data_IF_816289873161
#
_entry.id   IF_816289873161
#
_cell.length_a   1.000
_cell.length_b   1.000
_cell.length_c   1.000
_cell.angle_alpha   90.00
_cell.angle_beta   90.00
_cell.angle_gamma   90.00
#
_symmetry.space_group_name_H-M   'P 1'
#
loop_
_entity.id
_entity.type
_entity.pdbx_description
1 polymer ?
#
# COMPACT_ATOMS: atom_id res chain seq x y z
N UNK A 1 -19.44 -15.91 4.03
CA UNK A 1 -19.84 -15.03 4.56
C UNK A 1 -19.18 -13.77 3.70
N UNK A 2 -20.43 -12.54 3.31
CA UNK A 2 -19.80 -11.74 2.39
C UNK A 2 -18.91 -10.83 2.93
N UNK A 3 -17.50 -10.71 2.89
CA UNK A 3 -17.03 -9.88 3.97
C UNK A 3 -17.75 -8.51 3.95
N UNK A 4 -17.62 -7.84 5.51
CA UNK A 4 -18.35 -6.91 6.08
C UNK A 4 -17.90 -5.21 5.47
N UNK A 5 -16.46 -5.21 4.67
CA UNK A 5 -15.82 -4.48 4.13
C UNK A 5 -16.73 -4.25 2.39
N UNK A 6 -16.63 -5.34 1.80
CA UNK A 6 -17.16 -5.43 0.62
C UNK A 6 -18.73 -4.90 0.45
N UNK A 7 -19.46 -5.24 1.83
CA UNK A 7 -20.97 -4.74 2.03
C UNK A 7 -20.41 -2.82 2.34
N UNK A 8 -19.62 -2.60 2.66
CA UNK A 8 -19.53 -0.97 3.20
C UNK A 8 -18.97 -0.29 1.82
N UNK A 9 -18.12 -0.98 1.10
CA UNK A 9 -17.52 -0.72 -0.09
C UNK A 9 -18.36 -0.98 -1.24
N UNK A 10 -19.40 -1.55 -1.17
CA UNK A 10 -20.96 -0.97 -1.84
C UNK A 10 -21.68 -0.39 -1.81
N UNK A 11 -22.12 -0.22 -0.18
CA UNK A 11 -22.79 0.78 -0.19
C UNK A 11 -22.51 2.25 -0.33
N UNK A 12 -21.20 2.90 -0.26
CA UNK A 12 -20.20 4.08 -0.97
C UNK A 12 -20.83 4.26 -2.38
N UNK A 13 -20.25 2.89 -2.44
CA UNK A 13 -20.46 3.11 -4.49
C UNK A 13 -21.63 3.86 -5.02
N UNK A 14 -22.92 2.95 -4.12
CA UNK A 14 -24.50 3.21 -4.39
C UNK A 14 -24.97 4.43 -3.78
N UNK A 15 -23.95 5.39 -3.05
CA UNK A 15 -24.32 6.44 -2.37
C UNK A 15 -23.46 7.73 -3.25
N UNK A 16 -22.57 7.44 -3.50
CA UNK A 16 -21.71 8.40 -4.33
C UNK A 16 -21.64 8.21 -5.94
N UNK A 17 -22.48 7.43 -6.81
CA UNK A 17 -22.52 7.12 -8.11
C UNK A 17 -20.91 7.08 -8.60
N UNK A 18 -19.83 7.11 -7.94
CA UNK A 18 -18.77 6.71 -8.72
C UNK A 18 -18.61 5.53 -9.46
N UNK A 19 -17.54 5.51 -10.51
CA UNK A 19 -16.65 4.25 -11.15
C UNK A 19 -15.69 3.73 -9.66
N UNK A 20 -16.07 2.64 -9.71
CA UNK A 20 -15.32 1.45 -8.76
C UNK A 20 -14.10 1.62 -8.27
N UNK A 21 -13.10 2.13 -9.41
CA UNK A 21 -11.63 2.09 -9.47
C UNK A 21 -11.41 3.68 -9.14
N UNK A 22 -12.32 4.47 -8.90
CA UNK A 22 -12.45 5.86 -8.29
C UNK A 22 -12.17 5.74 -7.22
N UNK A 23 -13.40 4.69 -6.15
CA UNK A 23 -12.90 4.86 -4.99
C UNK A 23 -12.28 4.22 -4.51
N UNK A 24 -11.59 2.82 -5.35
CA UNK A 24 -10.79 1.97 -4.96
C UNK A 24 -9.28 2.93 -4.97
N UNK A 25 -8.86 3.66 -5.76
CA UNK A 25 -7.46 4.33 -6.06
C UNK A 25 -7.40 5.61 -4.84
N UNK A 26 -8.82 6.07 -4.74
CA UNK A 26 -8.90 6.98 -2.90
C UNK A 26 -8.77 6.40 -1.90
N UNK A 27 -9.10 5.02 -1.84
CA UNK A 27 -8.76 4.59 -0.68
C UNK A 27 -6.96 4.15 -0.57
N UNK A 28 -6.73 3.75 -1.39
CA UNK A 28 -5.55 3.25 -1.90
C UNK A 28 -4.50 4.35 -1.34
N UNK A 29 -4.58 5.58 -2.10
CA UNK A 29 -4.20 6.85 -1.84
C UNK A 29 -4.42 7.32 -0.48
N UNK A 30 -5.59 7.17 0.40
CA UNK A 30 -5.86 7.56 1.62
C UNK A 30 -4.94 6.55 3.07
N UNK A 31 -4.73 5.56 2.24
CA UNK A 31 -3.89 4.07 3.06
C UNK A 31 -2.78 4.33 2.68
N UNK A 32 -2.13 5.13 1.65
CA UNK A 32 -0.85 5.53 1.41
C UNK A 32 -0.33 6.57 2.68
N UNK A 33 -1.20 7.88 2.49
CA UNK A 33 -1.07 8.72 3.44
C UNK A 33 -0.68 8.66 4.75
N UNK A 34 -1.73 7.34 5.39
CA UNK A 34 -2.19 6.90 6.66
C UNK A 34 -0.31 6.12 6.94
N UNK A 35 -0.20 5.49 6.68
CA UNK A 35 1.10 4.72 6.32
C UNK A 35 2.25 5.86 6.37
N UNK A 36 2.44 6.85 5.56
CA UNK A 36 3.47 7.63 5.25
C UNK A 36 3.49 8.39 6.64
N UNK A 37 2.19 8.78 7.11
CA UNK A 37 2.65 9.57 8.35
C UNK A 37 2.45 8.97 9.93
N UNK A 38 1.84 7.48 9.93
CA UNK A 38 2.57 6.61 10.86
C UNK A 38 3.89 6.24 11.31
N UNK A 39 4.63 5.92 10.02
CA UNK A 39 6.01 5.69 10.36
C UNK A 39 6.54 7.28 10.40
N UNK A 40 6.39 8.02 9.73
CA UNK A 40 6.84 9.04 9.21
C UNK A 40 7.94 9.26 8.28
N UNK A 41 7.56 8.66 6.99
CA UNK A 41 8.09 8.26 5.90
C UNK A 41 8.46 9.31 5.21
N UNK A 42 9.54 9.25 4.31
CA UNK A 42 9.59 10.45 3.40
C UNK A 42 8.56 10.48 2.24
N UNK A 43 8.28 11.67 1.72
CA UNK A 43 7.42 12.12 0.80
C UNK A 43 8.74 11.46 -0.52
N UNK A 44 9.95 11.30 -0.80
CA UNK A 44 10.64 10.99 -1.56
C UNK A 44 11.22 9.38 -1.61
N UNK A 45 10.00 8.67 -0.72
CA UNK A 45 10.32 7.31 -0.84
C UNK A 45 8.99 6.37 -1.81
N UNK A 46 9.03 6.13 -2.47
CA UNK A 46 7.76 5.23 -3.32
C UNK A 46 7.23 3.76 -2.20
N UNK A 47 5.75 4.09 -2.19
CA UNK A 47 4.71 3.64 -1.27
C UNK A 47 3.50 3.57 -1.85
N UNK A 48 3.00 1.98 -1.95
CA UNK A 48 2.13 1.70 -2.76
C UNK A 48 0.97 1.01 -1.96
N UNK A 49 -0.20 1.08 -1.62
CA UNK A 49 -0.93 0.59 -1.19
C UNK A 49 -1.71 -0.77 -2.47
N UNK A 50 -2.74 -1.83 -1.55
CA UNK A 50 -3.67 -2.83 -2.88
C UNK A 50 -4.22 -2.75 -2.27
N UNK A 51 -5.71 -3.06 -1.97
CA UNK A 51 -6.62 -3.41 -1.50
C UNK A 51 -7.19 -4.20 -2.22
N UNK A 52 -7.52 -5.27 -1.98
CA UNK A 52 -8.13 -6.67 -1.94
C UNK A 52 -9.80 -6.44 -1.82
N UNK A 53 -10.67 -6.19 -3.09
CA UNK A 53 -11.78 -6.22 -2.30
C UNK A 53 -13.24 -7.13 -1.67
N UNK A 54 -12.83 -8.25 -2.40
CA UNK A 54 -13.39 -9.62 -2.15
C UNK A 54 -12.85 -10.02 -0.44
N UNK A 55 -11.28 -10.31 0.38
CA UNK A 55 -11.18 -10.40 1.10
C UNK A 55 -11.19 -8.90 1.83
N UNK A 56 -11.28 -8.07 1.78
CA UNK A 56 -10.85 -6.63 2.32
C UNK A 56 -9.17 -6.06 2.68
N UNK A 57 -8.73 -7.33 2.40
CA UNK A 57 -7.36 -7.15 2.70
C UNK A 57 -6.40 -6.05 2.43
N UNK A 58 -5.74 -5.58 3.16
CA UNK A 58 -5.20 -4.42 2.63
C UNK A 58 -3.20 -4.89 2.51
N UNK A 59 -2.67 -4.27 1.42
CA UNK A 59 -1.52 -4.47 1.53
C UNK A 59 -0.71 -3.16 1.29
N UNK A 60 0.36 -2.74 1.90
CA UNK A 60 1.66 -1.71 1.89
C UNK A 60 2.77 -2.03 1.18
N UNK A 61 3.27 -1.98 0.20
CA UNK A 61 4.36 -1.72 0.12
C UNK A 61 5.14 -0.25 0.03
N UNK A 62 6.68 -0.70 0.33
CA UNK A 62 7.31 0.28 0.53
C UNK A 62 8.84 0.39 -0.24
N UNK A 63 9.13 1.45 -1.08
CA UNK A 63 10.39 1.04 -1.55
C UNK A 63 12.01 1.07 -0.87
N UNK A 64 12.79 0.05 -1.04
CA UNK A 64 14.27 0.17 -0.64
C UNK A 64 14.85 0.64 -1.28
N UNK A 65 16.01 1.50 -1.02
CA UNK A 65 17.32 1.39 -1.58
C UNK A 65 18.19 -0.11 -1.29
N UNK A 66 18.64 -0.27 -2.53
CA UNK A 66 19.62 -0.92 -2.15
C UNK A 66 21.44 -0.44 -2.27
N UNK A 67 22.02 -0.93 -1.04
CA UNK A 67 22.82 -0.24 -0.22
C UNK A 67 24.15 -1.38 -0.08
N UNK A 68 25.46 -0.69 0.02
CA UNK A 68 26.54 -1.89 0.47
C UNK A 68 26.35 -1.52 2.16
N UNK A 69 26.17 -0.83 2.70
CA UNK A 69 25.90 -0.82 4.16
C UNK A 69 24.82 -0.19 4.68
N UNK A 70 23.76 -1.01 5.74
CA UNK A 70 22.83 -0.35 5.91
C UNK A 70 22.47 0.78 6.95
N UNK A 71 22.60 2.16 7.00
CA UNK A 71 21.82 3.25 7.76
C UNK A 71 20.67 3.02 8.64
N UNK A 72 19.53 3.02 7.66
CA UNK A 72 18.04 2.56 7.59
C UNK A 72 17.43 1.57 7.60
N UNK A 73 16.89 0.39 8.18
CA UNK A 73 16.66 -0.57 7.60
C UNK A 73 15.09 -0.30 7.28
N UNK A 74 14.43 0.83 7.35
CA UNK A 74 13.39 1.29 7.00
C UNK A 74 13.18 1.35 5.66
N UNK A 75 14.44 2.36 5.12
CA UNK A 75 14.70 2.67 3.24
C UNK A 75 15.24 2.10 2.98
N UNK A 76 16.62 1.59 3.38
CA UNK A 76 17.45 0.75 2.49
C UNK A 76 17.51 -0.98 2.50
N UNK A 77 18.30 -1.84 1.92
CA UNK A 77 18.34 -3.29 2.12
C UNK A 77 20.11 -3.40 1.29
N UNK A 78 20.08 -4.78 1.83
CA UNK A 78 21.77 -4.93 0.89
C UNK A 78 20.98 -6.04 -0.28
N UNK A 79 21.93 -5.72 -1.39
CA UNK A 79 21.78 -6.49 -2.90
C UNK A 79 21.03 -8.35 -1.71
N UNK A 80 22.04 -8.47 -1.27
CA UNK A 80 21.68 -9.99 -0.95
C UNK A 80 20.32 -10.65 -0.55
N UNK A 81 19.84 -9.53 0.34
CA UNK A 81 18.23 -9.81 0.65
C UNK A 81 17.31 -8.95 -0.21
N UNK A 82 17.82 -7.87 -1.12
CA UNK A 82 17.22 -7.88 -2.18
C UNK A 82 16.65 -8.80 -3.32
N UNK A 83 18.14 -9.50 -3.74
CA UNK A 83 17.62 -10.58 -4.09
C UNK A 83 17.04 -11.70 -4.20
N UNK A 84 16.53 -11.74 -2.68
CA UNK A 84 15.30 -13.05 -2.40
C UNK A 84 14.11 -12.26 -3.14
N UNK A 85 13.63 -11.19 -2.75
CA UNK A 85 12.31 -10.97 -4.00
C UNK A 85 12.63 -10.35 -5.46
N UNK A 86 13.35 -9.97 -5.88
CA UNK A 86 13.17 -10.07 -7.44
C UNK A 86 15.04 -10.26 -7.81
N UNK A 87 15.08 -11.24 -8.32
CA UNK A 87 16.62 -11.76 -8.73
C UNK A 87 17.75 -11.27 -9.96
N UNK A 88 16.26 -10.50 -10.50
CA UNK A 88 17.41 -9.35 -11.51
C UNK A 88 17.89 -8.24 -11.11
#
# INVERSE_FOLDING_TARGET
MKNEFTLAFNEVLEEKQLPKEIILKALESAMISAYRRAVNASNAQHVEATVDIETGKVTIFAEKEVVEDVQDVRTEVILEEARRYNAE
#
